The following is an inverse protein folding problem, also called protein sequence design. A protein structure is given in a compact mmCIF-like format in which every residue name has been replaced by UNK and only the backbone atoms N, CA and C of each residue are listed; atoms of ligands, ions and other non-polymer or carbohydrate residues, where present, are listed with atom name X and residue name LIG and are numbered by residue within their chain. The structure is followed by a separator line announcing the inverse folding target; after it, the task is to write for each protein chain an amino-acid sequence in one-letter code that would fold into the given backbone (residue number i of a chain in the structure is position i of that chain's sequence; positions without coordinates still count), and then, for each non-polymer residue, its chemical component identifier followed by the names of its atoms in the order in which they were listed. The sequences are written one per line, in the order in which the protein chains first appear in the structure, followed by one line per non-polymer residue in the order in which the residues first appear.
data_IF_899175770004
#
_entry.id   IF_899175770004
#
_cell.length_a   1.000
_cell.length_b   1.000
_cell.length_c   1.000
_cell.angle_alpha   90.00
_cell.angle_beta   90.00
_cell.angle_gamma   90.00
#
_symmetry.space_group_name_H-M   'P 1'
#
loop_
_entity.id
_entity.type
_entity.pdbx_description
1 polymer ?
#
# COMPACT_ATOMS: atom_id res chain seq x y z
N UNK A 1 -10.01 -9.34 22.10
CA UNK A 1 -9.87 -8.35 21.38
C UNK A 1 -11.33 -8.26 20.48
N UNK A 2 -12.12 -7.68 20.35
CA UNK A 2 -13.25 -7.98 18.99
C UNK A 2 -13.27 -6.82 18.14
N UNK A 3 -12.19 -6.66 17.78
CA UNK A 3 -11.59 -5.53 16.07
C UNK A 3 -13.00 -6.66 15.09
N UNK A 4 -13.65 -5.81 15.22
CA UNK A 4 -14.95 -5.98 14.01
C UNK A 4 -13.99 -5.09 12.55
N UNK A 5 -13.11 -6.80 12.21
CA UNK A 5 -12.32 -6.75 10.71
C UNK A 5 -13.56 -6.41 9.29
N UNK A 6 -12.71 -5.84 8.80
CA UNK A 6 -13.63 -5.58 7.47
C UNK A 6 -15.02 -6.49 6.76
N UNK A 7 -15.58 -5.91 6.27
CA UNK A 7 -16.59 -7.64 6.34
C UNK A 7 -16.44 -7.98 5.01
N UNK A 8 -15.19 -7.06 3.83
CA UNK A 8 -15.07 -8.22 2.70
C UNK A 8 -13.60 -8.65 3.11
N UNK A 9 -13.46 -8.96 4.18
CA UNK A 9 -11.69 -9.25 4.72
C UNK A 9 -11.07 -10.54 3.63
N UNK A 10 -12.49 -11.35 3.19
CA UNK A 10 -12.06 -12.97 2.80
C UNK A 10 -11.66 -12.59 1.23
N UNK A 11 -12.16 -11.61 0.29
CA UNK A 11 -12.26 -10.69 -0.79
C UNK A 11 -11.20 -10.21 -0.52
N UNK A 12 -10.36 -9.65 0.06
CA UNK A 12 -8.76 -8.63 0.40
C UNK A 12 -7.79 -9.66 0.32
N UNK A 13 -8.18 -10.62 1.33
CA UNK A 13 -7.01 -11.77 1.26
C UNK A 13 -6.79 -12.68 -0.09
N UNK A 14 -7.88 -13.11 -0.89
CA UNK A 14 -7.95 -13.56 -1.87
C UNK A 14 -7.06 -12.67 -3.06
N UNK A 15 -7.57 -11.51 -2.81
CA UNK A 15 -6.54 -10.40 -4.18
C UNK A 15 -5.26 -10.31 -3.46
N UNK A 16 -4.84 -10.46 -2.56
CA UNK A 16 -3.90 -10.52 -2.23
C UNK A 16 -2.85 -11.21 -2.58
N UNK A 17 -3.72 -12.57 -2.25
CA UNK A 17 -2.49 -13.75 -2.50
C UNK A 17 -2.77 -14.11 -3.87
N UNK A 18 -3.71 -13.65 -4.83
CA UNK A 18 -3.58 -13.69 -6.75
C UNK A 18 -2.31 -12.68 -6.52
N UNK A 19 -2.30 -11.23 -6.05
CA UNK A 19 -0.94 -10.13 -6.33
C UNK A 19 0.10 -11.05 -5.83
N UNK A 20 0.53 -11.41 -4.66
CA UNK A 20 1.76 -12.17 -3.93
C UNK A 20 2.49 -12.98 -5.22
N UNK A 21 1.45 -13.77 -5.68
CA UNK A 21 1.95 -14.88 -6.25
C UNK A 21 2.83 -14.18 -7.50
N UNK A 22 2.74 -13.20 -7.65
CA UNK A 22 3.06 -12.06 -9.08
C UNK A 22 4.38 -11.33 -8.80
N UNK A 23 4.20 -10.99 -7.22
CA UNK A 23 5.23 -9.63 -6.75
C UNK A 23 6.34 -10.32 -6.60
N UNK A 24 7.56 -9.40 -6.86
CA UNK A 24 9.11 -9.90 -6.80
C UNK A 24 9.24 -10.19 -5.47
N UNK A 25 8.86 -9.38 -4.12
CA UNK A 25 8.80 -10.03 -2.94
C UNK A 25 8.33 -11.47 -2.27
N UNK A 26 7.54 -11.57 -3.33
CA UNK A 26 7.29 -13.66 -3.17
C UNK A 26 8.49 -14.60 -3.36
N UNK A 27 9.79 -13.82 -4.01
CA UNK A 27 11.00 -14.63 -4.52
C UNK A 27 12.08 -14.28 -3.12
N UNK A 28 11.53 -13.61 -2.33
CA UNK A 28 12.57 -12.79 -1.59
C UNK A 28 11.93 -13.19 0.46
N UNK A 29 10.56 -14.41 0.19
CA UNK A 29 10.44 -14.98 1.23
C UNK A 29 11.11 -15.74 2.12
N UNK A 30 12.45 -16.10 1.53
CA UNK A 30 13.28 -17.30 1.94
C UNK A 30 14.66 -16.36 2.18
N UNK A 31 14.85 -15.02 1.80
CA UNK A 31 16.44 -14.87 1.91
C UNK A 31 16.75 -14.70 2.94
N UNK A 32 17.70 -15.19 3.02
CA UNK A 32 19.06 -15.38 4.34
C UNK A 32 18.55 -16.39 4.75
N UNK A 33 17.84 -17.71 4.38
CA UNK A 33 17.27 -18.70 5.65
C UNK A 33 18.78 -19.36 5.60
N UNK A 34 19.19 -19.38 4.69
CA UNK A 34 20.81 -20.53 4.91
C UNK A 34 21.65 -19.48 5.65
N UNK A 35 22.12 -18.13 5.72
CA UNK A 35 22.32 -17.42 6.22
C UNK A 35 22.41 -16.57 7.77
N UNK A 36 21.08 -17.04 8.31
CA UNK A 36 20.94 -16.38 9.73
C UNK A 36 20.20 -17.38 10.05
N UNK A 37 21.59 -18.39 10.69
CA UNK A 37 21.07 -19.58 11.51
C UNK A 37 22.24 -19.51 12.70
N UNK A 38 22.09 -20.01 13.79
CA UNK A 38 23.34 -19.65 14.74
C UNK A 38 24.71 -20.45 14.48
N UNK A 39 24.71 -21.51 13.66
CA UNK A 39 26.32 -22.44 13.42
C UNK A 39 27.07 -21.42 12.25
N UNK A 40 26.26 -20.58 11.09
CA UNK A 40 26.90 -19.66 10.70
C UNK A 40 27.58 -18.50 11.21
N UNK A 41 26.20 -17.86 11.56
CA UNK A 41 26.41 -16.62 12.38
C UNK A 41 27.74 -17.00 13.84
N UNK A 42 27.62 -17.86 14.26
CA UNK A 42 28.75 -17.89 15.55
C UNK A 42 29.87 -18.79 15.02
N UNK A 43 29.88 -18.62 13.85
CA UNK A 43 31.64 -19.45 13.12
C UNK A 43 32.10 -18.39 12.01
N UNK A 44 31.31 -17.22 12.07
CA UNK A 44 31.85 -15.99 11.34
C UNK A 44 32.73 -15.56 12.18
N UNK A 45 34.31 -15.24 11.70
CA UNK A 45 35.50 -14.45 11.81
C UNK A 45 34.47 -12.37 12.24
N UNK A 46 35.29 -11.66 12.95
CA UNK A 46 34.81 -10.51 12.95
C UNK A 46 34.63 -9.69 12.19
N UNK A 47 35.46 -9.82 10.67
CA UNK A 47 35.77 -8.92 10.01
C UNK A 47 34.55 -9.46 8.73
N UNK A 48 34.27 -11.14 8.99
CA UNK A 48 33.40 -11.45 8.08
C UNK A 48 31.94 -11.40 8.49
N UNK A 49 31.82 -11.05 10.07
CA UNK A 49 30.66 -11.16 10.81
C UNK A 49 30.19 -9.61 10.09
N UNK A 50 30.82 -8.59 10.36
CA UNK A 50 30.67 -6.72 9.96
C UNK A 50 30.15 -7.23 8.75
N UNK A 51 30.94 -7.78 8.23
CA UNK A 51 30.79 -7.64 6.13
C UNK A 51 29.19 -8.46 5.74
N UNK A 52 28.91 -9.55 7.00
CA UNK A 52 27.68 -9.71 6.51
C UNK A 52 26.42 -8.89 6.92
N UNK A 53 26.91 -8.32 8.48
CA UNK A 53 25.46 -7.37 8.84
C UNK A 53 25.37 -5.96 7.78
N UNK A 54 26.84 -5.31 7.36
CA UNK A 54 26.44 -4.54 6.55
C UNK A 54 25.86 -4.74 5.19
N UNK A 55 26.10 -6.25 4.51
CA UNK A 55 25.26 -6.66 3.64
C UNK A 55 23.76 -6.38 3.77
N UNK A 56 23.47 -7.07 4.96
CA UNK A 56 22.50 -7.47 5.36
C UNK A 56 21.35 -6.04 5.42
N UNK A 57 21.87 -5.12 5.88
CA UNK A 57 21.05 -3.72 6.32
C UNK A 57 21.48 -3.13 5.44
N UNK A 58 22.50 -2.79 3.93
CA UNK A 58 22.10 -2.34 2.68
C UNK A 58 21.34 -2.44 1.96
N UNK A 59 20.98 -4.53 2.08
CA UNK A 59 19.94 -4.83 1.46
C UNK A 59 18.41 -4.81 2.06
N UNK A 60 18.40 -4.07 3.28
CA UNK A 60 17.24 -4.31 3.95
C UNK A 60 16.49 -5.92 4.69
N UNK A 61 17.41 -6.36 4.70
CA UNK A 61 17.32 -7.77 5.11
C UNK A 61 16.52 -8.71 3.90
N UNK A 62 16.51 -8.18 2.39
CA UNK A 62 14.91 -8.56 1.53
C UNK A 62 14.06 -7.98 1.86
N UNK A 63 13.86 -7.34 2.66
CA UNK A 63 12.17 -6.56 2.57
C UNK A 63 11.86 -5.44 2.39
N UNK A 64 13.17 -4.67 2.68
CA UNK A 64 12.99 -3.07 2.56
C UNK A 64 14.06 -2.68 1.50
N UNK A 65 13.37 -1.83 0.65
CA UNK A 65 14.77 -0.66 -0.22
C UNK A 65 15.18 0.30 0.72
N UNK A 66 16.20 0.57 0.69
CA UNK A 66 17.23 2.04 1.04
C UNK A 66 17.22 0.99 2.28
N UNK A 67 17.96 0.27 3.20
CA UNK A 67 18.60 0.08 4.50
C UNK A 67 20.17 0.90 5.00
N UNK A 68 20.02 1.84 3.63
CA UNK A 68 20.93 2.53 3.56
C UNK A 68 22.04 3.94 4.80
N UNK A 69 21.22 4.53 4.82
CA UNK A 69 21.51 6.04 5.42
C UNK A 69 22.09 5.24 7.41
N UNK A 70 22.17 4.22 7.58
CA UNK A 70 22.27 4.03 9.05
C UNK A 70 23.39 2.87 9.42
N UNK A 71 24.03 2.15 8.03
CA UNK A 71 24.63 1.14 7.77
C UNK A 71 26.13 1.64 8.57
N UNK A 72 26.66 2.93 8.15
CA UNK A 72 27.75 3.74 8.63
C UNK A 72 28.12 3.48 9.98
N UNK A 73 26.95 3.85 10.65
CA UNK A 73 27.01 3.67 12.30
C UNK A 73 27.12 2.69 12.95
N UNK A 74 26.67 1.26 12.41
CA UNK A 74 26.95 -0.23 13.03
C UNK A 74 28.10 -0.53 12.61
N UNK A 75 28.43 -0.32 11.56
CA UNK A 75 29.91 -0.55 11.32
C UNK A 75 30.80 -0.10 11.99
N UNK A 76 30.96 0.99 11.84
CA UNK A 76 31.80 2.00 13.28
C UNK A 76 31.70 1.70 14.60
N UNK A 77 30.28 1.03 15.04
CA UNK A 77 30.19 0.85 16.36
C UNK A 77 31.16 -1.04 16.68
N UNK A 78 30.77 -1.57 15.46
CA UNK A 78 31.49 -2.52 15.70
C UNK A 78 32.75 -2.89 15.60
N UNK A 79 33.32 -2.05 14.95
CA UNK A 79 35.06 -1.74 14.90
C UNK A 79 35.42 -0.79 15.73
N UNK A 80 35.16 -0.40 16.44
CA UNK A 80 35.63 1.12 17.45
C UNK A 80 36.67 -0.15 18.72
N UNK A 81 35.56 -1.16 19.39
CA UNK A 81 35.82 -1.44 20.20
C UNK A 81 35.21 -3.02 20.08
N UNK A 82 36.43 -4.31 20.99
CA UNK A 82 36.41 -4.96 21.21
C UNK A 82 34.78 -5.66 21.64
N UNK A 83 34.60 -4.78 22.91
CA UNK A 83 33.46 -5.44 23.81
C UNK A 83 31.92 -5.19 22.67
N UNK A 84 32.20 -3.68 21.90
CA UNK A 84 30.94 -3.70 20.94
C UNK A 84 30.43 -4.82 20.15
N UNK A 85 31.46 -5.49 19.89
CA UNK A 85 31.12 -6.37 18.84
C UNK A 85 30.70 -7.64 19.59
N UNK A 86 31.87 -7.97 20.67
CA UNK A 86 31.05 -9.40 21.38
C UNK A 86 29.87 -9.47 21.74
N UNK A 87 29.39 -8.21 22.61
CA UNK A 87 28.20 -7.84 23.10
C UNK A 87 27.08 -7.10 21.92
N UNK A 88 27.12 -7.29 20.32
CA UNK A 88 26.61 -7.18 19.45
C UNK A 88 26.31 -8.24 19.05
N UNK A 89 27.40 -8.84 19.09
CA UNK A 89 27.07 -10.67 17.90
C UNK A 89 26.49 -11.50 19.48
N UNK A 90 26.73 -11.69 20.79
CA UNK A 90 25.86 -12.22 21.64
C UNK A 90 24.50 -11.89 21.63
N UNK A 91 24.21 -10.69 21.67
CA UNK A 91 22.77 -10.13 21.67
C UNK A 91 21.68 -10.50 20.24
N UNK A 92 22.75 -10.91 18.76
CA UNK A 92 22.42 -11.46 17.35
C UNK A 92 21.77 -12.62 18.22
N UNK A 93 22.71 -13.33 18.53
CA UNK A 93 22.56 -14.94 18.55
C UNK A 93 20.95 -15.39 19.51
N UNK A 94 20.92 -14.77 20.59
CA UNK A 94 20.00 -14.93 21.47
C UNK A 94 18.78 -15.63 20.90
N UNK A 95 18.22 -15.06 19.19
CA UNK A 95 17.13 -15.31 18.59
C UNK A 95 17.41 -16.87 18.71
N UNK A 96 18.04 -17.29 18.62
CA UNK A 96 18.05 -18.77 18.60
C UNK A 96 17.56 -19.60 19.37
N UNK A 97 17.62 -19.06 21.02
CA UNK A 97 17.88 -19.40 22.50
C UNK A 97 16.23 -20.01 22.63
N UNK A 98 15.83 -20.90 23.09
CA UNK A 98 14.61 -22.27 23.40
C UNK A 98 13.80 -21.09 24.20
N UNK A 99 14.61 -19.93 25.24
CA UNK A 99 14.38 -19.17 26.45
C UNK A 99 14.15 -17.95 26.08
N UNK A 100 14.11 -17.50 24.44
CA UNK A 100 14.87 -16.41 24.23
C UNK A 100 13.33 -14.93 24.44
N UNK A 101 13.62 -13.69 25.08
CA UNK A 101 13.02 -12.94 25.59
C UNK A 101 12.82 -11.95 24.68
N UNK A 102 11.84 -11.57 23.65
CA UNK A 102 11.69 -10.62 22.42
C UNK A 102 11.49 -9.33 23.15
N UNK A 103 11.08 -9.05 24.44
CA UNK A 103 10.71 -7.88 24.70
C UNK A 103 12.19 -7.12 25.48
N UNK A 104 12.99 -7.87 26.28
CA UNK A 104 14.38 -7.82 26.27
C UNK A 104 14.97 -7.37 25.48
N UNK A 105 15.19 -8.23 24.32
CA UNK A 105 15.94 -7.99 23.02
C UNK A 105 15.47 -7.10 22.07
N UNK A 106 14.36 -6.55 22.09
CA UNK A 106 13.91 -5.12 21.57
C UNK A 106 13.89 -3.96 22.16
N UNK A 107 13.85 -4.02 23.59
CA UNK A 107 14.56 -3.08 24.94
C UNK A 107 16.35 -3.09 24.52
N UNK A 108 17.20 -3.88 24.75
CA UNK A 108 18.35 -3.73 23.79
C UNK A 108 18.42 -2.99 22.44
N UNK A 109 18.15 -3.29 21.93
CA UNK A 109 17.96 -2.50 20.32
C UNK A 109 17.23 -1.78 20.28
N UNK A 110 16.32 -1.02 21.30
CA UNK A 110 16.36 0.23 20.96
C UNK A 110 17.63 1.31 21.80
N UNK A 111 18.06 0.65 22.61
CA UNK A 111 18.76 1.57 23.81
C UNK A 111 20.44 1.38 23.20
N UNK A 112 20.55 0.61 22.45
CA UNK A 112 22.15 0.95 21.29
C UNK A 112 22.01 2.17 20.54
N UNK A 113 20.65 2.98 20.49
CA UNK A 113 20.91 3.88 19.59
C UNK A 113 21.71 4.05 18.59
N UNK A 114 21.53 2.87 17.80
CA UNK A 114 22.75 3.04 16.66
C UNK A 114 21.93 2.52 15.03
N UNK A 115 22.12 2.60 14.14
CA UNK A 115 21.73 2.12 13.10
C UNK A 115 20.70 0.59 13.04
N UNK A 116 21.24 0.25 13.85
CA UNK A 116 20.71 -1.31 14.20
C UNK A 116 18.88 -1.20 14.81
N UNK A 117 18.23 -0.48 14.47
CA UNK A 117 16.80 0.39 15.33
C UNK A 117 15.54 -0.27 15.15
N UNK A 118 15.01 0.13 15.36
CA UNK A 118 13.36 -1.10 15.15
C UNK A 118 12.79 -1.21 13.80
N UNK A 119 12.83 -0.80 12.82
CA UNK A 119 12.81 -1.78 11.66
C UNK A 119 14.23 -2.49 11.11
N UNK A 120 15.18 -2.59 11.55
CA UNK A 120 16.30 -3.96 10.76
C UNK A 120 16.11 -4.84 12.33
N UNK A 121 16.04 -4.27 13.01
CA UNK A 121 16.33 -4.89 14.10
C UNK A 121 14.59 -6.43 14.12
N UNK A 122 13.93 -5.63 13.83
CA UNK A 122 12.18 -6.81 13.51
C UNK A 122 12.64 -7.47 12.76
N UNK A 123 13.23 -6.65 10.76
CA UNK A 123 13.54 -7.51 10.05
C UNK A 123 14.56 -8.42 10.30
N UNK A 124 15.15 -8.70 11.13
CA UNK A 124 16.26 -9.82 11.47
C UNK A 124 15.87 -10.77 12.08
N UNK A 125 14.94 -10.59 13.36
CA UNK A 125 14.20 -11.49 13.85
C UNK A 125 12.85 -11.93 13.07
N UNK A 126 12.55 -11.96 12.36
CA UNK A 126 11.48 -12.51 11.37
C UNK A 126 12.46 -12.99 10.06
N UNK A 127 13.81 -12.98 9.56
CA UNK A 127 14.89 -13.85 9.31
C UNK A 127 15.25 -14.60 9.81
N UNK A 128 15.34 -14.78 10.98
CA UNK A 128 15.75 -15.71 12.23
C UNK A 128 14.13 -16.83 12.22
N UNK A 129 13.16 -16.28 12.52
CA UNK A 129 12.20 -17.03 11.79
C UNK A 129 10.94 -16.39 11.52
N UNK A 130 10.27 -16.27 10.54
CA UNK A 130 9.74 -15.56 9.77
C UNK A 130 7.67 -15.85 10.23
N UNK A 131 7.79 -17.15 10.84
CA UNK A 131 6.67 -18.13 11.38
C UNK A 131 6.68 -17.79 13.17
N UNK A 132 7.63 -17.07 13.49
CA UNK A 132 7.49 -16.62 14.94
C UNK A 132 7.59 -14.81 15.42
N UNK A 133 8.50 -14.66 14.48
CA UNK A 133 8.56 -12.95 14.16
C UNK A 133 7.63 -11.62 13.61
N UNK A 134 7.24 -11.01 13.92
CA UNK A 134 6.26 -9.86 12.76
C UNK A 134 7.57 -8.51 12.62
N UNK A 135 7.46 -8.20 11.13
CA UNK A 135 8.14 -6.82 11.31
C UNK A 135 7.41 -5.51 11.53
N UNK A 136 8.19 -4.70 12.14
CA UNK A 136 7.75 -3.41 12.32
C UNK A 136 8.25 -2.18 11.53
N UNK A 137 6.67 -2.20 10.30
CA UNK A 137 7.38 -0.52 10.06
C UNK A 137 6.10 0.17 9.81
N UNK A 138 6.39 0.99 9.59
CA UNK A 138 4.89 2.65 9.40
C UNK A 138 3.97 1.84 8.35
N UNK A 139 4.32 1.03 7.38
CA UNK A 139 3.15 0.37 6.43
C UNK A 139 2.47 -0.38 7.33
N UNK A 140 2.82 -1.46 8.00
CA UNK A 140 2.35 -2.13 8.86
C UNK A 140 1.26 -2.00 10.40
N UNK A 141 1.50 -0.84 10.58
CA UNK A 141 1.25 -0.35 11.75
C UNK A 141 -0.40 0.59 11.12
N UNK A 142 -0.26 1.16 10.16
CA UNK A 142 -1.11 2.29 9.33
C UNK A 142 -1.88 0.81 8.89
N UNK A 143 -1.98 0.05 8.24
CA UNK A 143 -2.25 -0.86 7.50
C UNK A 143 -3.35 -1.78 8.32
N UNK A 144 -2.50 -2.26 9.44
CA UNK A 144 -3.69 -3.04 10.25
C UNK A 144 -4.28 -2.14 11.06
N UNK A 145 -3.76 -0.55 11.18
CA UNK A 145 -5.11 0.01 12.28
C UNK A 145 -6.16 0.66 11.23
N UNK A 146 -6.13 0.54 10.03
CA UNK A 146 -7.25 0.78 8.90
C UNK A 146 -8.12 -0.51 8.84
N UNK A 147 -7.34 -1.69 9.45
CA UNK A 147 -8.36 -2.85 9.52
C UNK A 147 -9.12 -2.89 10.78
N UNK A 148 -9.00 -2.36 11.80
CA UNK A 148 -8.98 -1.73 13.35
C UNK A 148 -8.70 -2.41 13.91
N UNK A 149 -7.70 -3.26 14.19
CA UNK A 149 -6.68 -2.86 14.94
C UNK A 149 -6.24 -1.63 15.95
N UNK A 150 -6.43 -1.77 17.36
CA UNK A 150 -5.36 -0.93 17.87
C UNK A 150 -4.12 -1.13 18.17
N UNK A 151 -3.16 -0.98 17.26
CA UNK A 151 -1.89 -0.85 17.12
C UNK A 151 -1.26 0.65 18.13
N UNK A 152 -0.55 0.71 18.91
CA UNK A 152 -0.39 1.91 19.51
C UNK A 152 1.27 2.12 18.63
N UNK A 153 1.88 3.09 18.55
CA UNK A 153 3.01 3.66 17.51
C UNK A 153 4.30 3.38 18.31
N UNK A 154 4.45 4.00 20.03
CA UNK A 154 5.21 4.20 20.25
C UNK A 154 4.66 3.25 21.92
N UNK A 155 6.02 2.93 22.90
CA UNK A 155 7.19 2.77 22.38
C UNK A 155 7.09 1.40 21.94
N UNK A 156 8.40 0.60 21.31
CA UNK A 156 8.67 -0.62 20.54
C UNK A 156 8.10 -1.37 21.41
N UNK A 157 8.44 -1.88 22.18
CA UNK A 157 7.98 -3.26 23.04
C UNK A 157 6.07 -3.50 22.88
N UNK A 158 5.32 -2.21 23.19
CA UNK A 158 3.68 -2.00 23.02
C UNK A 158 3.48 -1.94 21.52
N UNK A 159 4.24 -1.37 20.44
CA UNK A 159 3.58 -1.36 19.20
C UNK A 159 3.95 -2.61 18.48
N UNK A 160 5.15 -3.64 19.18
CA UNK A 160 5.63 -5.18 18.27
C UNK A 160 4.17 -6.12 19.05
N UNK A 161 4.02 -5.90 20.06
CA UNK A 161 3.54 -7.14 21.26
C UNK A 161 1.81 -6.81 20.61
N UNK A 162 0.87 -5.02 19.83
CA UNK A 162 0.25 -4.89 19.29
C UNK A 162 0.11 -5.49 18.19
N UNK A 163 0.91 -5.24 17.45
CA UNK A 163 1.55 -5.59 15.88
C UNK A 163 1.14 -7.46 16.04
N UNK A 164 1.78 -7.98 16.21
CA UNK A 164 2.11 -9.42 16.40
C UNK A 164 0.78 -10.35 16.99
N UNK A 165 0.44 -9.40 17.45
CA UNK A 165 -1.30 -10.25 18.24
C UNK A 165 -2.15 -10.03 17.19
N UNK A 166 -1.76 -8.40 16.61
CA UNK A 166 -3.17 -8.44 15.31
C UNK A 166 -2.81 -9.18 13.98
N UNK A 167 -1.76 -9.80 13.58
CA UNK A 167 -1.02 -10.62 12.20
C UNK A 167 -1.40 -11.57 12.59
N UNK A 168 -1.05 -12.43 13.97
CA UNK A 168 -1.30 -13.62 14.62
C UNK A 168 -2.75 -14.12 14.57
N UNK A 169 -4.00 -12.67 14.94
CA UNK A 169 -5.23 -13.22 14.90
C UNK A 169 -5.89 -12.78 13.54
N UNK A 170 -4.87 -12.36 12.31
CA UNK A 170 -5.20 -12.54 11.12
C UNK A 170 -4.69 -13.72 10.59
N UNK A 171 -3.92 -14.29 10.67
CA UNK A 171 -2.83 -15.30 10.27
C UNK A 171 -3.93 -16.99 10.40
N UNK A 172 -4.45 -16.73 11.93
CA UNK A 172 -5.20 -17.94 12.68
C UNK A 172 -6.99 -17.93 11.63
N UNK A 173 -7.62 -16.56 11.16
CA UNK A 173 -9.01 -16.36 10.35
C UNK A 173 -8.42 -16.75 9.08
N UNK A 174 -7.08 -16.37 8.57
CA UNK A 174 -6.97 -16.59 6.73
C UNK A 174 -5.47 -17.27 7.00
N UNK A 175 -5.57 -18.77 7.26
CA UNK A 175 -4.22 -19.58 7.67
C UNK A 175 -3.46 -19.35 5.74
N UNK A 176 -3.99 -18.91 4.79
CA UNK A 176 -3.53 -18.95 3.35
C UNK A 176 -2.63 -17.61 3.23
N UNK A 177 -2.74 -16.53 4.67
CA UNK A 177 -1.17 -15.88 4.65
C UNK A 177 -0.24 -16.65 5.31
N UNK A 178 -0.20 -17.86 6.03
CA UNK A 178 1.12 -18.65 6.32
C UNK A 178 2.08 -17.83 7.43
N UNK A 179 1.86 -17.15 7.31
CA UNK A 179 3.14 -16.53 8.19
C UNK A 179 3.60 -14.86 8.06
N UNK A 180 4.53 -14.69 9.10
CA UNK A 180 4.70 -13.04 9.40
C UNK A 180 5.33 -12.35 8.42
N UNK A 181 5.78 -12.86 7.39
CA UNK A 181 6.26 -12.33 6.12
C UNK A 181 5.46 -11.79 5.12
N UNK A 182 4.54 -12.81 4.72
CA UNK A 182 3.10 -12.20 4.27
C UNK A 182 2.25 -11.59 4.92
N UNK A 183 2.34 -11.62 6.39
CA UNK A 183 1.74 -10.63 6.83
C UNK A 183 1.78 -9.16 6.84
N UNK A 184 3.35 -9.17 6.67
CA UNK A 184 3.61 -7.40 6.36
C UNK A 184 3.60 -7.41 4.95
N UNK A 185 3.81 -8.34 3.88
CA UNK A 185 3.29 -8.01 2.73
C UNK A 185 1.97 -7.77 2.57
N UNK A 186 1.35 -8.12 3.00
CA UNK A 186 -0.17 -7.71 2.69
C UNK A 186 -0.29 -6.54 3.55
N UNK A 187 0.26 -5.49 4.59
CA UNK A 187 0.06 -4.07 4.56
C UNK A 187 0.90 -3.36 3.20
N UNK A 188 2.16 -4.32 2.58
CA UNK A 188 2.20 -3.07 1.86
C UNK A 188 1.24 -3.25 0.44
N UNK A 189 0.58 -4.65 0.03
CA UNK A 189 -0.50 -4.47 -0.64
C UNK A 189 -1.91 -3.49 0.04
N UNK A 190 -2.18 -3.71 0.94
CA UNK A 190 -3.23 -2.41 1.48
C UNK A 190 -2.95 -0.66 1.49
N UNK A 191 -1.34 -0.24 1.61
CA UNK A 191 -1.01 0.74 1.62
C UNK A 191 0.21 1.06 0.31
N UNK A 192 -0.28 0.14 -0.98
CA UNK A 192 0.78 0.45 -2.15
C UNK A 192 -0.52 0.27 -2.86
N UNK A 193 -0.82 -0.75 -3.04
CA UNK A 193 -2.00 -1.09 -4.32
C UNK A 193 -3.57 -0.51 -3.63
N UNK A 194 -3.83 -0.87 -2.75
CA UNK A 194 -5.16 -0.78 -2.81
C UNK A 194 -5.20 0.92 -2.54
N UNK A 195 -4.58 1.87 -1.36
CA UNK A 195 -4.24 3.24 -1.55
C UNK A 195 -4.03 3.82 -3.07
N UNK A 196 -3.48 3.06 -3.92
CA UNK A 196 -3.05 3.97 -5.30
C UNK A 196 -3.72 3.40 -6.58
N UNK A 197 -5.15 2.11 -5.92
CA UNK A 197 -5.72 1.83 -6.82
C UNK A 197 -6.68 1.17 -5.99
N UNK A 198 -7.78 1.57 -5.76
CA UNK A 198 -9.34 1.73 -5.20
C UNK A 198 -9.09 0.14 -4.18
N UNK A 199 -9.62 0.07 -3.31
CA UNK A 199 -10.26 -0.76 -2.05
C UNK A 199 -11.47 -0.93 -3.00
N UNK A 200 -11.86 -2.62 -2.97
CA UNK A 200 -12.57 -2.68 -3.44
C UNK A 200 -13.86 -1.83 -3.93
N UNK A 201 -14.55 -1.29 -4.97
CA UNK A 201 -15.86 -0.70 -5.08
C UNK A 201 -17.15 -1.92 -4.58
N UNK A 202 -16.81 -2.57 -4.31
CA UNK A 202 -18.08 -3.83 -3.67
C UNK A 202 -17.26 -4.01 -2.13
N UNK A 203 -18.30 -3.54 -1.45
CA UNK A 203 -19.92 -3.83 -1.05
C UNK A 203 -19.99 -2.42 -0.14
N UNK A 204 -19.92 -1.54 0.06
CA UNK A 204 -21.10 -0.24 0.47
C UNK A 204 -21.04 1.01 -0.15
N UNK A 205 -22.18 1.41 -0.03
CA UNK A 205 -22.62 2.73 -0.28
C UNK A 205 -21.64 3.16 1.22
N UNK A 206 -20.83 4.45 -0.49
CA UNK A 206 -19.40 5.27 0.63
C UNK A 206 -20.12 6.37 1.64
N UNK A 207 -19.76 6.30 2.76
CA UNK A 207 -20.47 6.97 3.41
C UNK A 207 -19.66 8.74 2.80
N UNK A 208 -19.95 9.89 3.51
CA UNK A 208 -19.80 11.02 3.29
C UNK A 208 -18.22 11.64 3.09
N UNK A 209 -18.32 10.49 4.42
CA UNK A 209 -16.33 11.31 4.86
C UNK A 209 -15.52 10.17 4.61
N UNK A 210 -15.83 8.91 3.47
CA UNK A 210 -15.28 8.25 2.77
C UNK A 210 -15.16 8.60 1.47
N UNK A 211 -15.70 9.18 0.85
CA UNK A 211 -15.80 9.89 0.03
C UNK A 211 -14.89 11.29 -0.14
N UNK A 212 -15.22 11.89 1.24
CA UNK A 212 -14.19 13.12 1.10
C UNK A 212 -12.97 12.97 1.84
N UNK A 213 -12.35 11.90 1.72
CA UNK A 213 -10.96 10.70 2.41
C UNK A 213 -10.64 10.86 0.90
N UNK A 214 -11.21 9.79 -0.16
CA UNK A 214 -11.13 9.54 -1.65
C UNK A 214 -10.66 11.04 -2.02
N UNK A 215 -11.69 11.81 -2.44
CA UNK A 215 -11.25 13.24 -2.86
C UNK A 215 -10.12 13.98 -2.36
N UNK A 216 -9.51 13.83 -1.10
CA UNK A 216 -8.55 14.12 -0.40
C UNK A 216 -6.95 13.19 -1.28
N UNK A 217 -7.03 11.62 -1.29
CA UNK A 217 -5.95 11.11 -2.01
C UNK A 217 -6.42 11.35 -3.27
N UNK A 218 -7.23 11.19 -4.02
CA UNK A 218 -7.23 11.89 -5.35
C UNK A 218 -7.26 13.02 -5.99
N UNK A 219 -7.35 14.18 -4.77
CA UNK A 219 -6.78 15.11 -5.16
C UNK A 219 -4.99 15.31 -5.22
N UNK A 220 -4.70 15.20 -6.80
CA UNK A 220 -2.93 15.80 -6.85
C UNK A 220 -3.06 17.56 -6.21
N UNK A 221 -2.38 17.75 -5.28
CA UNK A 221 -1.39 18.51 -4.65
C UNK A 221 -2.45 20.19 -5.32
N UNK A 222 -3.97 19.93 -4.86
CA UNK A 222 -4.38 21.31 -4.65
C UNK A 222 -3.65 22.04 -3.52
N UNK A 223 -3.06 22.97 -3.84
CA UNK A 223 -2.80 24.02 -2.41
C UNK A 223 -3.69 23.60 -1.60
N UNK A 224 -3.77 23.62 -0.25
CA UNK A 224 -4.20 23.68 1.17
C UNK A 224 -5.72 24.88 0.69
N UNK A 225 -6.49 24.65 0.50
CA UNK A 225 -7.46 25.76 0.10
C UNK A 225 -9.03 24.85 0.09
N UNK A 226 -9.52 24.38 1.79
CA UNK A 226 -10.57 23.82 2.04
C UNK A 226 -11.75 24.25 1.53
N UNK A 227 -11.80 25.23 0.91
CA UNK A 227 -12.73 25.82 0.13
C UNK A 227 -13.29 25.02 -1.28
N UNK A 228 -12.17 25.05 -2.01
CA UNK A 228 -11.77 23.77 -2.95
C UNK A 228 -12.34 22.34 -2.91
N UNK A 229 -12.08 21.73 -1.84
CA UNK A 229 -12.21 20.44 -0.97
C UNK A 229 -13.67 20.48 -0.78
N UNK A 230 -14.54 21.45 -0.10
CA UNK A 230 -15.82 21.32 -0.01
C UNK A 230 -16.19 21.20 -1.36
N UNK A 231 -16.34 22.45 -2.13
CA UNK A 231 -16.96 22.50 -3.48
C UNK A 231 -17.09 21.48 -4.48
N UNK A 232 -16.36 20.50 -4.73
CA UNK A 232 -16.26 19.54 -5.71
C UNK A 232 -16.81 18.48 -5.40
N UNK A 233 -16.77 17.93 -3.49
CA UNK A 233 -17.75 16.52 -3.34
C UNK A 233 -19.08 16.79 -3.67
N UNK A 234 -19.42 17.97 -3.14
CA UNK A 234 -21.15 18.49 -3.15
C UNK A 234 -21.21 18.73 -4.62
N UNK A 235 -20.29 18.83 -6.01
CA UNK A 235 -21.04 18.91 -7.08
C UNK A 235 -20.72 17.47 -7.59
N UNK A 236 -19.75 16.91 -7.28
CA UNK A 236 -20.18 15.33 -7.92
C UNK A 236 -21.29 14.40 -7.21
N UNK A 237 -21.75 14.82 -6.29
CA UNK A 237 -23.03 14.31 -5.64
C UNK A 237 -24.32 15.06 -6.29
N UNK A 238 -24.26 15.92 -7.00
CA UNK A 238 -25.23 16.56 -6.90
C UNK A 238 -25.43 16.32 -8.77
N UNK A 239 -23.76 16.22 -9.44
CA UNK A 239 -24.34 15.27 -10.67
C UNK A 239 -24.54 14.13 -10.79
N UNK A 240 -24.40 13.25 -9.95
CA UNK A 240 -24.86 11.82 -9.50
C UNK A 240 -26.27 11.65 -9.39
N UNK A 241 -27.04 12.46 -8.57
CA UNK A 241 -28.14 12.87 -8.39
C UNK A 241 -29.06 13.07 -9.56
N UNK A 242 -28.73 13.92 -10.39
CA UNK A 242 -28.84 14.97 -11.82
C UNK A 242 -28.82 13.54 -12.47
N UNK A 243 -28.67 12.65 -12.56
CA UNK A 243 -28.21 11.66 -13.81
C UNK A 243 -28.46 9.99 -13.42
N UNK A 244 -28.76 9.80 -12.00
CA UNK A 244 -29.24 8.79 -11.47
C UNK A 244 -30.94 8.26 -11.95
N UNK A 245 -31.36 9.70 -12.15
CA UNK A 245 -33.24 9.29 -12.00
C UNK A 245 -33.77 9.49 -13.22
N UNK A 246 -32.72 9.70 -14.97
CA UNK A 246 -32.73 9.88 -15.74
C UNK A 246 -32.09 8.98 -17.09
N UNK A 247 -32.70 8.82 -18.00
CA UNK A 247 -32.07 8.23 -19.26
C UNK A 247 -31.02 9.43 -20.12
N UNK A 248 -29.91 8.84 -19.81
CA UNK A 248 -28.71 9.86 -20.82
C UNK A 248 -28.51 9.57 -21.81
N UNK A 249 -28.81 10.33 -22.38
CA UNK A 249 -28.32 10.05 -23.88
C UNK A 249 -26.93 10.52 -24.06
N UNK A 250 -26.02 9.75 -23.78
CA UNK A 250 -24.42 9.72 -24.44
C UNK A 250 -23.43 9.75 -25.50
N UNK A 251 -24.57 9.82 -26.48
CA UNK A 251 -24.43 10.76 -27.77
C UNK A 251 -24.38 11.88 -27.98
N UNK A 252 -24.73 12.93 -27.02
CA UNK A 252 -25.51 14.01 -26.65
C UNK A 252 -24.30 15.11 -26.29
N UNK A 253 -23.88 16.32 -27.34
CA UNK A 253 -23.25 16.32 -26.81
C UNK A 253 -22.55 17.40 -25.50
N UNK A 254 -23.78 17.67 -25.14
CA UNK A 254 -23.82 18.61 -24.08
C UNK A 254 -23.80 18.15 -22.90
N UNK A 255 -24.30 17.22 -22.71
CA UNK A 255 -24.41 15.82 -21.68
C UNK A 255 -22.79 15.70 -21.87
N UNK A 256 -22.27 15.17 -22.39
CA UNK A 256 -20.80 14.95 -22.10
C UNK A 256 -19.86 16.16 -21.78
N UNK A 257 -19.93 17.22 -22.11
CA UNK A 257 -19.71 18.16 -22.09
C UNK A 257 -19.54 18.90 -20.83
N UNK A 258 -20.99 18.21 -19.86
CA UNK A 258 -21.33 18.47 -18.30
C UNK A 258 -20.53 17.27 -17.51
N UNK A 259 -20.42 16.24 -18.36
CA UNK A 259 -19.80 14.96 -17.52
C UNK A 259 -18.03 15.14 -17.18
N UNK A 260 -17.35 15.62 -18.56
CA UNK A 260 -16.41 15.96 -18.57
C UNK A 260 -15.92 17.58 -18.51
N UNK A 261 -16.33 18.52 -18.01
CA UNK A 261 -16.24 19.59 -17.83
C UNK A 261 -16.88 20.39 -16.54
N UNK A 262 -17.36 19.27 -15.34
CA UNK A 262 -17.77 19.91 -13.98
C UNK A 262 -16.87 20.63 -13.65
N UNK A 263 -18.05 21.63 -12.59
CA UNK A 263 -17.95 23.19 -12.44
C UNK A 263 -16.04 22.84 -11.52
N UNK A 264 -16.60 21.41 -10.64
CA UNK A 264 -15.78 21.13 -9.28
C UNK A 264 -14.28 20.50 -10.46
N UNK A 265 -14.33 19.81 -11.74
CA UNK A 265 -13.29 19.99 -12.35
C UNK A 265 -11.97 20.61 -12.80
N UNK A 266 -12.95 21.71 -13.39
CA UNK A 266 -12.08 22.98 -13.60
C UNK A 266 -11.62 23.39 -12.86
N UNK A 267 -11.97 23.83 -11.43
CA UNK A 267 -11.55 24.46 -10.26
C UNK A 267 -10.27 23.34 -9.35
N UNK A 268 -10.01 22.46 -10.07
CA UNK A 268 -8.70 21.77 -9.45
C UNK A 268 -7.33 22.13 -10.26
N UNK A 269 -7.41 23.32 -11.48
CA UNK A 269 -6.58 23.89 -12.26
C UNK A 269 -5.67 22.73 -13.27
N UNK A 270 -5.80 21.63 -12.96
CA UNK A 270 -5.23 20.67 -13.60
C UNK A 270 -5.99 20.23 -14.55
N UNK A 271 -7.29 20.50 -14.62
CA UNK A 271 -8.37 19.96 -15.92
C UNK A 271 -8.53 21.09 -16.96
N UNK A 272 -8.05 22.21 -16.36
CA UNK A 272 -8.25 23.67 -17.40
C UNK A 272 -7.37 23.44 -18.87
N UNK A 273 -6.56 22.74 -18.89
CA UNK A 273 -5.54 23.43 -19.63
C UNK A 273 -5.71 21.95 -20.73
N UNK A 274 -6.85 20.82 -21.10
CA UNK A 274 -7.07 19.94 -22.35
C UNK A 274 -7.86 20.03 -23.00
N UNK A 275 -7.45 20.24 -23.92
CA UNK A 275 -9.04 20.23 -25.48
C UNK A 275 -9.88 18.68 -25.07
N UNK A 276 -10.32 18.64 -24.51
CA UNK A 276 -11.58 17.69 -24.30
C UNK A 276 -12.37 18.01 -25.60
N UNK A 277 -12.67 19.17 -25.89
CA UNK A 277 -13.34 19.68 -27.10
C UNK A 277 -13.12 18.97 -28.46
N UNK A 278 -12.36 18.75 -28.31
CA UNK A 278 -12.07 18.44 -29.95
C UNK A 278 -12.58 16.41 -30.15
N UNK A 279 -12.25 15.65 -28.83
CA UNK A 279 -12.54 14.56 -28.64
C UNK A 279 -14.27 14.77 -28.73
N UNK A 280 -15.16 15.81 -27.65
CA UNK A 280 -16.40 15.88 -27.73
C UNK A 280 -17.17 16.29 -29.10
N UNK A 281 -16.68 16.83 -29.99
CA UNK A 281 -16.82 17.15 -31.19
C UNK A 281 -16.69 16.37 -31.97
N UNK A 282 -15.98 15.24 -32.46
CA UNK A 282 -15.37 14.02 -32.84
C UNK A 282 -17.25 13.13 -32.61
N UNK A 283 -17.89 13.05 -33.03
CA UNK A 283 -19.39 11.91 -33.73
C UNK A 283 -18.49 10.68 -33.59
N UNK A 284 -17.82 10.18 -34.30
CA UNK A 284 -17.15 9.05 -33.95
C UNK A 284 -16.99 8.64 -32.50
N UNK A 285 -16.12 9.76 -31.89
CA UNK A 285 -16.32 9.11 -30.54
C UNK A 285 -17.64 9.22 -29.49
N UNK A 286 -18.07 10.17 -29.81
CA UNK A 286 -19.48 10.16 -28.76
C UNK A 286 -20.15 8.97 -29.08
N UNK A 287 -20.05 7.76 -30.26
CA UNK A 287 -21.10 6.79 -30.23
C UNK A 287 -20.07 5.86 -29.85
N UNK A 288 -18.86 5.88 -29.69
CA UNK A 288 -18.27 4.69 -29.41
C UNK A 288 -18.10 5.11 -27.70
N UNK A 289 -17.83 6.15 -27.12
CA UNK A 289 -18.19 6.48 -25.98
C UNK A 289 -19.45 5.65 -25.07
N UNK A 290 -20.65 6.31 -25.88
CA UNK A 290 -21.89 5.82 -25.54
C UNK A 290 -21.88 4.50 -25.65
N UNK A 291 -21.54 3.54 -26.61
CA UNK A 291 -21.81 2.35 -27.08
C UNK A 291 -21.02 0.98 -25.64
N UNK A 292 -19.78 1.64 -25.80
CA UNK A 292 -18.80 1.04 -24.87
C UNK A 292 -19.48 1.24 -22.94
N UNK A 293 -19.82 1.99 -22.97
CA UNK A 293 -20.74 2.62 -21.88
C UNK A 293 -21.42 2.02 -21.29
N UNK A 294 -22.41 1.86 -22.51
CA UNK A 294 -23.93 1.03 -22.06
C UNK A 294 -24.00 -0.22 -22.35
N UNK A 295 -23.39 -0.50 -23.05
CA UNK A 295 -22.19 -2.19 -23.22
C UNK A 295 -22.00 -2.71 -21.93
N UNK A 296 -21.45 -1.59 -21.10
CA UNK A 296 -20.33 -1.84 -19.69
C UNK A 296 -21.87 -2.26 -18.52
N UNK A 297 -22.48 -0.94 -18.79
CA UNK A 297 -24.05 -0.72 -18.07
C UNK A 297 -24.75 -1.94 -17.98
N UNK A 298 -24.90 -2.73 -19.08
CA UNK A 298 -25.82 -3.72 -19.39
C UNK A 298 -25.00 -4.54 -18.84
N UNK A 299 -24.22 -5.51 -18.30
CA UNK A 299 -23.46 -6.49 -18.15
C UNK A 299 -24.06 -6.90 -16.53
N UNK A 300 -24.80 -7.54 -16.32
CA UNK A 300 -24.77 -8.36 -14.46
C UNK A 300 -23.62 -8.60 -14.25
N UNK A 301 -23.26 -8.11 -12.96
CA UNK A 301 -22.26 -8.36 -11.84
C UNK A 301 -21.08 -8.10 -12.74
N UNK A 302 -20.68 -6.78 -12.78
CA UNK A 302 -19.71 -5.90 -13.26
C UNK A 302 -18.46 -6.36 -12.49
N UNK A 303 -17.13 -6.62 -13.01
CA UNK A 303 -16.20 -6.62 -12.46
C UNK A 303 -15.21 -5.85 -12.29
N UNK A 304 -13.91 -5.19 -11.49
CA UNK A 304 -13.27 -4.26 -11.36
C UNK A 304 -12.41 -4.58 -12.88
N UNK A 305 -12.26 -5.93 -13.29
CA UNK A 305 -11.37 -5.69 -14.71
C UNK A 305 -11.87 -5.12 -16.23
N UNK A 306 -13.86 -5.08 -16.12
CA UNK A 306 -14.79 -4.64 -16.55
C UNK A 306 -14.36 -3.19 -16.89
N UNK A 307 -14.08 -2.82 -15.92
CA UNK A 307 -13.97 -1.23 -15.37
C UNK A 307 -13.04 -0.88 -16.36
N UNK A 308 -11.56 -1.51 -15.78
CA UNK A 308 -10.26 -1.01 -16.29
C UNK A 308 -10.14 -1.33 -17.53
N UNK A 309 -10.93 -2.79 -18.18
CA UNK A 309 -10.72 -2.51 -19.78
C UNK A 309 -11.63 -1.48 -20.41
N UNK A 310 -12.66 -1.29 -20.06
CA UNK A 310 -13.55 0.05 -20.67
C UNK A 310 -12.76 1.39 -20.54
N UNK A 311 -12.16 2.12 -19.74
CA UNK A 311 -11.16 2.68 -19.37
C UNK A 311 -9.69 2.61 -20.05
N UNK A 312 -9.42 1.54 -20.03
CA UNK A 312 -8.25 1.60 -21.59
C UNK A 312 -8.31 1.75 -22.54
N UNK A 313 -9.67 0.86 -23.12
CA UNK A 313 -10.18 1.15 -24.83
C UNK A 313 -10.45 2.74 -25.03
N UNK A 314 -11.16 3.18 -23.59
CA UNK A 314 -11.69 4.34 -24.22
C UNK A 314 -10.49 5.99 -24.06
N UNK A 315 -9.42 5.18 -23.19
CA UNK A 315 -8.05 6.23 -23.22
C UNK A 315 -7.74 5.84 -24.97
N UNK A 316 -7.52 5.12 -25.31
CA UNK A 316 -7.19 4.93 -26.41
C UNK A 316 -7.43 5.88 -27.76
N UNK A 317 -8.96 5.64 -27.43
CA UNK A 317 -9.68 6.35 -28.13
C UNK A 317 -9.63 7.92 -27.88
N UNK A 318 -9.36 8.12 -26.63
CA UNK A 318 -9.11 9.79 -26.70
C UNK A 318 -8.56 10.32 -26.81
N UNK A 319 -7.08 9.18 -26.87
CA UNK A 319 -5.04 10.16 -27.35
C UNK A 319 -5.27 10.07 -28.75
N UNK A 320 -5.63 10.29 -29.60
CA UNK A 320 -5.32 10.70 -30.88
C UNK A 320 -6.16 12.36 -31.27
N UNK A 321 -7.28 12.17 -30.19
CA UNK A 321 -8.21 13.48 -30.38
C UNK A 321 -7.87 14.29 -29.08
N UNK A 322 -7.06 13.99 -28.14
CA UNK A 322 -6.45 15.02 -26.97
C UNK A 322 -5.13 15.69 -27.86
N UNK A 323 -4.38 15.04 -28.55
CA UNK A 323 -3.30 15.18 -28.84
C UNK A 323 -2.14 14.79 -27.83
N UNK A 324 -0.97 14.95 -27.25
CA UNK A 324 0.37 14.39 -26.96
C UNK A 324 -0.10 13.93 -25.24
N UNK A 325 -0.72 14.92 -24.55
CA UNK A 325 -1.54 14.67 -23.55
C UNK A 325 -2.95 14.10 -23.07
N UNK A 326 -2.78 13.37 -22.32
CA UNK A 326 -3.73 12.40 -21.67
C UNK A 326 -4.28 12.91 -20.70
N UNK A 327 -6.02 12.74 -21.07
CA UNK A 327 -7.04 13.49 -20.51
C UNK A 327 -7.66 12.41 -19.39
N UNK A 328 -6.49 11.97 -18.56
CA UNK A 328 -7.11 10.91 -17.86
C UNK A 328 -7.85 11.12 -16.48
N UNK A 329 -7.73 12.60 -16.04
CA UNK A 329 -8.56 12.79 -14.66
C UNK A 329 -10.21 13.13 -15.19
N UNK A 330 -10.54 13.66 -16.52
CA UNK A 330 -11.42 13.78 -17.08
C UNK A 330 -12.66 12.72 -17.07
N UNK A 331 -11.73 11.58 -18.13
CA UNK A 331 -12.31 10.18 -18.29
C UNK A 331 -12.56 9.60 -17.02
N UNK A 332 -11.93 9.25 -16.25
CA UNK A 332 -12.58 9.02 -14.58
C UNK A 332 -13.67 9.19 -13.89
N UNK A 333 -14.25 10.61 -14.59
CA UNK A 333 -15.11 11.05 -13.55
C UNK A 333 -16.32 11.05 -14.57
N UNK A 334 -16.36 11.24 -15.99
CA UNK A 334 -16.87 10.69 -16.96
C UNK A 334 -17.87 9.26 -16.84
N UNK A 335 -17.13 8.20 -16.60
CA UNK A 335 -17.47 7.29 -16.09
C UNK A 335 -17.53 7.32 -14.73
#
# INVERSE_FOLDING_TARGET
MNSKLPQNMKEIITAFNEWYKNDHHSKKEDSYKYEINYEYLNGLKKDEFISFFEKFIRDGGGIQSLGQRNVDDVIKYLEEESDNFNNFRSQVLLPFEKDFDVDKWLEWSEDLKIGFGKGISTIYLNRVNKEKYCVVNKKSIEAYQKLGYEIKKTPLITCYNNLIKAEDDLIKRYPELENFYKADKLSHFLEEVIDKAMLPFSFRTLTDDELKKIAVSAAIKVKENEVLRNGWAKGLSEHIKKYSEQDIDLTNKDTLNDLFNSEAVCKTGQANSFPIENALNDEGFRKIFSDKVNKNIAKDNKSFEDYKNLYDELIEELKPRCGSKKPLLKLNRAL
#
